data_IF_559287172200
#
_entry.id   IF_559287172200
#
_cell.length_a   1.000
_cell.length_b   1.000
_cell.length_c   1.000
_cell.angle_alpha   90.00
_cell.angle_beta   90.00
_cell.angle_gamma   90.00
#
_symmetry.space_group_name_H-M   'P 1'
#
loop_
_entity.id
_entity.type
_entity.pdbx_description
1 polymer ?
#
# COMPACT_ATOMS: atom_id res chain seq x y z
N UNK A 1 12.25 -1.80 -18.25
CA UNK A 1 10.79 -1.52 -18.33
C UNK A 1 10.19 -0.20 -17.40
N UNK A 2 9.66 0.61 -18.10
CA UNK A 2 9.35 1.56 -16.94
C UNK A 2 8.08 1.21 -16.00
N UNK A 3 8.09 0.57 -14.66
CA UNK A 3 6.96 0.22 -13.55
C UNK A 3 5.65 0.95 -13.62
N UNK A 4 4.84 0.70 -14.33
CA UNK A 4 3.26 1.17 -14.23
C UNK A 4 2.91 1.22 -12.83
N UNK A 5 3.10 2.34 -11.53
CA UNK A 5 2.73 2.63 -10.38
C UNK A 5 1.38 2.28 -10.25
N UNK A 6 0.64 1.25 -9.08
CA UNK A 6 -0.77 1.86 -8.86
C UNK A 6 -1.01 2.59 -7.39
N UNK A 7 -0.02 3.32 -7.26
CA UNK A 7 0.18 4.16 -6.15
C UNK A 7 -0.15 3.37 -4.15
N UNK A 8 0.56 1.64 -4.66
CA UNK A 8 0.48 1.29 -3.52
C UNK A 8 -1.19 0.13 -3.34
N UNK A 9 -1.83 0.43 -4.31
CA UNK A 9 -3.01 -0.51 -4.27
C UNK A 9 -3.40 -1.82 -5.03
N UNK A 10 -3.64 -2.78 -4.57
CA UNK A 10 -4.05 -3.98 -5.06
C UNK A 10 -4.05 -4.22 -6.62
N UNK A 11 -3.57 -5.21 -7.16
CA UNK A 11 -3.70 -5.70 -8.39
C UNK A 11 -5.34 -6.82 -8.19
N UNK A 12 -6.19 -6.51 -8.90
CA UNK A 12 -7.71 -7.46 -8.79
C UNK A 12 -7.89 -8.36 -9.94
N UNK A 13 -7.83 -9.31 -10.48
CA UNK A 13 -8.56 -10.29 -10.86
C UNK A 13 -9.80 -9.74 -12.46
N UNK A 14 -9.36 -9.70 -13.40
CA UNK A 14 -10.09 -8.89 -14.41
C UNK A 14 -9.21 -9.11 -15.75
N UNK A 15 -10.23 -8.47 -16.86
CA UNK A 15 -10.10 -7.78 -17.46
C UNK A 15 -9.08 -6.46 -17.85
N UNK A 16 -8.35 -5.96 -18.39
CA UNK A 16 -7.54 -5.21 -18.67
C UNK A 16 -6.85 -4.68 -19.92
N UNK A 17 -6.90 -3.45 -20.12
CA UNK A 17 -6.68 -2.95 -21.90
C UNK A 17 -5.36 -1.79 -20.78
N UNK A 18 -4.39 -2.57 -22.04
CA UNK A 18 -3.17 -1.46 -21.93
C UNK A 18 -2.85 -0.65 -23.31
N UNK A 19 -3.03 1.16 -22.65
CA UNK A 19 -3.16 1.74 -23.77
C UNK A 19 -1.70 2.61 -23.77
N UNK A 20 -0.84 2.50 -24.99
CA UNK A 20 0.29 3.24 -24.85
C UNK A 20 0.80 3.95 -26.10
N UNK A 21 1.19 4.68 -26.04
CA UNK A 21 1.15 6.12 -27.07
C UNK A 21 2.93 6.18 -27.41
N UNK A 22 4.00 5.72 -28.55
CA UNK A 22 4.84 6.35 -29.12
C UNK A 22 5.04 7.29 -29.39
N UNK A 23 6.06 8.36 -29.39
CA UNK A 23 5.91 9.75 -30.37
C UNK A 23 7.96 9.13 -30.70
N UNK A 24 8.04 9.75 -32.17
CA UNK A 24 9.19 8.93 -32.14
C UNK A 24 9.89 10.50 -33.36
N UNK A 25 11.60 10.67 -33.14
CA UNK A 25 11.45 11.91 -34.15
C UNK A 25 11.70 13.28 -33.84
N UNK A 26 11.79 13.98 -32.84
CA UNK A 26 11.57 15.35 -32.07
C UNK A 26 11.94 16.87 -33.24
N UNK A 27 11.56 17.00 -33.99
CA UNK A 27 11.60 17.97 -35.14
C UNK A 27 10.94 19.50 -35.36
N UNK A 28 10.64 20.39 -35.15
CA UNK A 28 9.81 21.83 -35.13
C UNK A 28 8.70 22.07 -36.17
N UNK A 29 9.00 20.71 -37.13
CA UNK A 29 7.92 20.87 -38.81
C UNK A 29 7.18 19.37 -38.40
N UNK A 30 7.01 18.87 -37.02
CA UNK A 30 6.34 17.43 -36.57
C UNK A 30 4.77 18.24 -36.09
N UNK A 31 3.92 17.10 -36.94
CA UNK A 31 2.96 17.66 -36.89
C UNK A 31 2.14 16.97 -35.24
N UNK A 32 2.48 15.94 -34.52
CA UNK A 32 2.20 16.06 -33.34
C UNK A 32 2.71 16.78 -32.08
N UNK A 33 2.45 17.58 -31.70
CA UNK A 33 2.52 18.35 -30.44
C UNK A 33 2.01 17.36 -29.37
N UNK A 34 3.07 17.88 -28.13
CA UNK A 34 3.07 16.81 -26.84
C UNK A 34 3.29 18.02 -26.17
N UNK A 35 2.73 18.41 -24.47
CA UNK A 35 3.05 19.15 -24.03
C UNK A 35 4.59 18.57 -22.73
N UNK A 36 5.44 18.62 -23.12
CA UNK A 36 6.97 17.99 -22.06
C UNK A 36 6.83 19.17 -21.08
N UNK A 37 8.16 18.80 -20.13
CA UNK A 37 8.47 19.25 -18.90
C UNK A 37 8.96 20.86 -19.50
N UNK A 38 9.53 20.81 -20.95
CA UNK A 38 10.02 22.23 -21.02
C UNK A 38 9.74 22.95 -22.20
N UNK A 39 7.89 22.71 -22.39
CA UNK A 39 7.54 23.48 -23.07
C UNK A 39 6.72 22.26 -24.48
N UNK A 40 6.34 23.22 -25.26
CA UNK A 40 5.48 21.93 -26.31
C UNK A 40 6.48 21.64 -27.36
N UNK A 41 6.83 20.49 -27.52
CA UNK A 41 7.52 19.40 -28.52
C UNK A 41 6.73 19.05 -29.56
N UNK A 42 6.85 18.89 -30.34
CA UNK A 42 6.65 18.34 -32.13
C UNK A 42 7.80 17.12 -32.41
N UNK A 43 6.62 16.19 -32.61
CA UNK A 43 6.96 14.56 -33.36
C UNK A 43 6.38 14.72 -34.97
N UNK A 44 7.58 14.21 -35.49
CA UNK A 44 7.14 13.30 -36.60
C UNK A 44 6.70 11.80 -37.03
N UNK A 45 6.36 11.82 -35.65
CA UNK A 45 5.60 10.34 -35.71
C UNK A 45 4.76 10.21 -34.38
N UNK A 46 3.91 9.08 -34.25
CA UNK A 46 3.32 8.99 -33.43
C UNK A 46 2.71 7.83 -33.34
N UNK A 47 2.78 6.35 -32.96
CA UNK A 47 2.46 5.20 -32.83
C UNK A 47 1.27 5.22 -31.33
N UNK A 48 0.18 3.96 -31.54
CA UNK A 48 -0.97 4.07 -30.63
C UNK A 48 -0.80 2.47 -31.01
N UNK A 49 -1.00 1.87 -29.27
CA UNK A 49 -0.67 0.25 -29.11
C UNK A 49 -2.27 0.07 -28.31
N UNK A 50 -2.62 -0.84 -28.47
CA UNK A 50 -3.98 -1.26 -27.71
C UNK A 50 -3.80 -2.75 -27.20
N UNK A 51 -3.65 -3.43 -26.15
CA UNK A 51 -3.70 -4.24 -26.08
C UNK A 51 -5.01 -4.97 -24.85
N UNK A 52 -5.41 -5.56 -24.85
CA UNK A 52 -5.93 -6.61 -23.74
C UNK A 52 -5.89 -7.41 -23.04
N UNK A 53 -6.30 -8.14 -21.90
CA UNK A 53 -5.62 -8.95 -21.58
C UNK A 53 -6.26 -9.54 -20.33
N UNK A 54 -6.39 -10.58 -19.61
CA UNK A 54 -6.75 -10.93 -18.25
C UNK A 54 -5.86 -11.21 -17.42
N UNK A 55 -6.05 -10.72 -15.88
CA UNK A 55 -5.01 -11.22 -15.06
C UNK A 55 -6.07 -11.87 -14.20
N UNK A 56 -5.04 -13.42 -14.06
CA UNK A 56 -5.94 -14.35 -12.67
C UNK A 56 -6.20 -13.98 -11.23
N UNK A 57 -6.21 -14.99 -10.68
CA UNK A 57 -6.42 -14.61 -8.91
C UNK A 57 -5.42 -14.77 -8.96
N UNK A 58 -4.21 -15.87 -9.40
CA UNK A 58 -3.18 -16.35 -8.31
C UNK A 58 -2.34 -15.50 -9.48
N UNK A 59 -2.21 -14.98 -10.67
CA UNK A 59 -1.58 -14.10 -10.95
C UNK A 59 -1.20 -12.40 -10.26
N UNK A 60 -2.69 -11.90 -9.76
CA UNK A 60 -2.52 -10.83 -8.94
C UNK A 60 -1.90 -10.84 -7.62
N UNK A 61 -2.37 -12.22 -7.29
CA UNK A 61 -2.05 -12.44 -5.69
C UNK A 61 -0.36 -12.07 -5.91
N UNK A 62 0.32 -13.24 -6.51
CA UNK A 62 1.79 -13.36 -6.84
C UNK A 62 2.22 -11.77 -7.08
N UNK A 63 1.71 -11.12 -7.87
CA UNK A 63 1.92 -9.98 -8.26
C UNK A 63 1.95 -8.50 -7.16
N UNK A 64 1.25 -8.69 -6.29
CA UNK A 64 1.10 -7.94 -5.10
C UNK A 64 1.86 -8.35 -4.09
N UNK A 65 1.93 -9.36 -3.93
CA UNK A 65 3.33 -10.31 -2.88
C UNK A 65 4.32 -9.51 -3.34
N UNK A 66 4.62 -9.09 -4.53
CA UNK A 66 6.36 -8.94 -4.71
C UNK A 66 5.80 -7.26 -4.85
N UNK A 67 4.94 -6.48 -4.66
CA UNK A 67 4.96 -4.84 -4.83
C UNK A 67 5.69 -4.72 -3.42
N UNK A 68 6.57 -4.06 -3.24
CA UNK A 68 6.63 -3.33 -1.96
C UNK A 68 6.56 -2.09 -1.68
N UNK A 69 5.38 -1.28 -2.47
CA UNK A 69 4.49 -0.01 -2.25
C UNK A 69 3.46 -0.78 -1.79
N UNK A 70 2.65 -1.58 -2.23
CA UNK A 70 1.35 -2.03 -0.94
C UNK A 70 1.99 -2.20 0.91
N UNK A 71 1.34 -1.44 1.52
CA UNK A 71 1.72 -0.99 2.58
C UNK A 71 0.56 -2.74 3.65
N UNK A 72 1.28 -3.30 4.30
CA UNK A 72 0.91 -4.57 5.07
C UNK A 72 0.46 -3.87 6.16
N UNK A 73 -1.09 -4.35 7.12
CA UNK A 73 -0.88 -4.39 8.51
C UNK A 73 0.53 -4.88 9.19
N UNK A 74 -0.05 -3.85 9.97
CA UNK A 74 2.07 -4.17 11.18
C UNK A 74 0.91 -4.61 12.50
N UNK A 75 0.62 -6.40 11.93
CA UNK A 75 0.06 -7.20 13.12
C UNK A 75 0.64 -7.04 14.13
N UNK A 76 2.11 -7.04 14.60
CA UNK A 76 2.87 -6.60 15.48
C UNK A 76 2.77 -5.54 16.53
N UNK A 77 2.33 -4.33 15.50
CA UNK A 77 2.09 -3.11 16.67
C UNK A 77 0.21 -3.69 17.49
N UNK A 78 -0.46 -4.17 16.86
CA UNK A 78 -1.29 -4.70 17.37
C UNK A 78 -1.60 -5.64 18.56
N UNK A 79 -0.12 -6.74 18.17
CA UNK A 79 -0.26 -7.81 19.61
C UNK A 79 0.52 -6.75 20.68
N UNK A 80 1.44 -5.69 20.67
CA UNK A 80 2.08 -5.09 21.36
C UNK A 80 1.20 -4.38 21.64
N UNK A 81 0.07 -3.31 21.22
CA UNK A 81 -0.70 -2.48 22.25
C UNK A 81 -1.49 -3.80 23.30
N UNK A 82 -2.04 -5.01 22.47
CA UNK A 82 -2.69 -5.72 23.36
C UNK A 82 -2.70 -6.20 24.46
N UNK A 83 -0.86 -6.60 24.69
CA UNK A 83 -0.40 -6.94 25.55
C UNK A 83 0.58 -5.96 26.66
N UNK A 84 0.35 -4.45 26.06
CA UNK A 84 0.47 -3.59 27.01
C UNK A 84 -0.94 -3.06 27.73
N UNK A 85 -1.75 -3.41 27.15
CA UNK A 85 -3.00 -3.47 28.09
C UNK A 85 -3.24 -4.41 28.95
N UNK A 86 -3.25 -5.45 28.54
CA UNK A 86 -3.48 -6.84 29.19
C UNK A 86 -2.40 -6.30 30.90
N UNK A 87 -0.95 -5.93 30.15
CA UNK A 87 -0.26 -5.94 31.68
C UNK A 87 -0.07 -4.96 32.80
N UNK A 88 -1.33 -3.73 31.73
CA UNK A 88 -2.13 -2.98 33.17
C UNK A 88 -3.41 -3.29 33.88
N UNK A 89 -4.13 -3.87 33.41
CA UNK A 89 -5.44 -4.89 34.10
C UNK A 89 -4.81 -5.80 35.16
N UNK A 90 -3.55 -6.32 35.16
CA UNK A 90 -3.17 -6.97 35.86
C UNK A 90 -2.31 -6.17 36.97
N UNK A 91 -1.51 -5.32 36.77
CA UNK A 91 -1.32 -4.48 37.57
C UNK A 91 -2.36 -4.08 38.25
N UNK A 92 -3.08 -3.22 37.73
CA UNK A 92 -4.46 -2.79 38.19
C UNK A 92 -5.27 -3.97 39.37
N UNK A 93 -5.32 -4.81 38.86
CA UNK A 93 -5.79 -5.81 40.06
C UNK A 93 -4.82 -6.19 40.72
N UNK A 94 -3.55 -6.37 40.64
CA UNK A 94 -2.68 -7.11 42.03
C UNK A 94 -2.69 -6.05 42.66
N UNK A 95 -2.27 -4.06 42.67
CA UNK A 95 -2.83 -2.85 43.37
C UNK A 95 -4.44 -3.43 44.44
N UNK A 96 -5.04 -3.72 43.75
CA UNK A 96 -6.23 -3.87 44.19
C UNK A 96 -6.09 -4.42 45.19
N UNK A 97 -6.35 -6.07 45.09
CA UNK A 97 -6.09 -7.01 46.01
C UNK A 97 -4.93 -6.57 46.82
N UNK A 98 -3.92 -6.00 46.56
CA UNK A 98 -2.82 -5.42 48.07
C UNK A 98 -3.45 -4.79 48.73
N UNK A 99 -4.55 -4.06 48.18
CA UNK A 99 -4.99 -3.00 49.51
C UNK A 99 -6.06 -3.46 50.07
N UNK A 100 -6.94 -4.90 49.92
CA UNK A 100 -7.35 -5.27 50.17
C UNK A 100 -6.95 -6.41 52.06
N UNK A 101 -6.23 -6.79 51.33
CA UNK A 101 -5.53 -7.31 52.45
C UNK A 101 -4.87 -6.78 53.13
N UNK A 102 -4.28 -5.51 53.33
CA UNK A 102 -4.06 -4.82 54.36
C UNK A 102 -5.14 -3.77 55.09
N UNK A 103 -6.23 -4.20 54.38
CA UNK A 103 -7.54 -3.34 55.30
C UNK A 103 -8.36 -4.61 56.18
N UNK A 104 -8.19 -6.02 56.00
CA UNK A 104 -8.60 -7.24 56.62
C UNK A 104 -7.58 -7.28 57.84
N UNK A 105 -5.87 -7.13 57.83
CA UNK A 105 -5.39 -6.88 58.62
C UNK A 105 -5.00 -6.23 59.71
N UNK A 106 -5.77 -4.96 59.37
CA UNK A 106 -5.94 -3.98 60.47
C UNK A 106 -7.16 -4.00 61.17
N UNK A 107 -7.94 -4.24 60.48
CA UNK A 107 -9.71 -4.91 61.61
C UNK A 107 -8.99 -6.14 62.63
N UNK A 108 -8.05 -6.77 62.67
CA UNK A 108 -7.91 -7.93 63.25
C UNK A 108 -7.12 -7.58 64.42
N UNK A 109 -6.69 -6.43 64.14
CA UNK A 109 -5.85 -5.99 65.49
C UNK A 109 -6.59 -5.07 67.00
#
# INVERSE_FOLDING_TARGET
SYPISLKGERLTPGKYVLKSTAYGVKDEKGTYQVKGANGEERYLYKWEFTKEFTISGDVAKELNEKDVTIKGTNWWLYLLIAFIILALLLLIFFLYRKKKKEEEQQSEQ
#
